data_IF_712876667240
#
_entry.id   IF_712876667240
#
_cell.length_a   1.000
_cell.length_b   1.000
_cell.length_c   1.000
_cell.angle_alpha   90.00
_cell.angle_beta   90.00
_cell.angle_gamma   90.00
#
_symmetry.space_group_name_H-M   'P 1'
#
loop_
_entity.id
_entity.type
_entity.pdbx_description
1 polymer ?
#
# COMPACT_ATOMS: atom_id res chain seq x y z
N UNK A 1 17.90 -7.82 3.26
CA UNK A 1 17.38 -8.33 3.33
C UNK A 1 15.94 -8.10 3.93
N UNK A 2 15.22 -7.31 3.16
CA UNK A 2 14.11 -6.42 3.40
C UNK A 2 12.55 -7.42 4.08
N UNK A 3 12.51 -7.40 5.37
CA UNK A 3 11.43 -8.48 5.25
C UNK A 3 10.12 -7.89 4.93
N UNK A 4 9.04 -8.66 4.37
CA UNK A 4 8.43 -8.26 3.69
C UNK A 4 6.89 -7.78 4.80
N UNK A 5 6.62 -6.19 4.75
CA UNK A 5 5.29 -5.39 4.98
C UNK A 5 4.36 -6.50 5.60
N UNK A 6 4.10 -6.98 6.70
CA UNK A 6 2.87 -7.75 7.46
C UNK A 6 2.04 -7.20 5.91
N UNK A 7 0.78 -8.28 5.82
CA UNK A 7 -0.42 -7.69 5.28
C UNK A 7 -1.73 -8.25 5.90
N UNK A 8 -2.50 -7.15 6.26
CA UNK A 8 -4.05 -7.77 6.53
C UNK A 8 -4.94 -9.22 6.39
N UNK A 9 -4.91 -9.88 6.95
CA UNK A 9 -5.61 -11.45 6.72
C UNK A 9 -7.14 -11.15 6.64
N UNK A 10 -7.11 -11.47 5.44
CA UNK A 10 -8.69 -11.42 4.70
C UNK A 10 -9.73 -11.70 5.91
N UNK A 11 -9.44 -12.97 6.92
CA UNK A 11 -10.36 -13.65 7.94
C UNK A 11 -9.85 -12.66 9.18
N UNK A 12 -8.84 -11.68 9.22
CA UNK A 12 -8.21 -10.88 10.60
C UNK A 12 -9.67 -10.67 11.52
N UNK A 13 -9.45 -11.24 12.70
CA UNK A 13 -10.81 -10.82 13.95
C UNK A 13 -10.77 -9.63 13.75
N UNK A 14 -12.17 -9.29 14.40
CA UNK A 14 -12.78 -7.88 14.65
C UNK A 14 -12.50 -7.12 15.42
N UNK A 15 -12.30 -6.24 15.92
CA UNK A 15 -11.51 -5.33 16.78
C UNK A 15 -12.50 -5.55 18.47
N UNK A 16 -13.16 -6.70 18.55
CA UNK A 16 -14.56 -6.59 19.36
C UNK A 16 -13.94 -8.45 20.13
N UNK A 17 -13.02 -8.63 19.12
CA UNK A 17 -13.46 -10.21 19.42
C UNK A 17 -11.83 -10.50 20.57
N UNK A 18 -11.28 -11.31 21.76
CA UNK A 18 -9.89 -11.93 22.05
C UNK A 18 -9.37 -12.05 21.26
N UNK A 19 -9.30 -12.91 20.07
CA UNK A 19 -8.64 -13.38 19.37
C UNK A 19 -7.96 -12.10 18.73
N UNK A 20 -8.29 -11.21 18.42
CA UNK A 20 -7.95 -9.87 17.90
C UNK A 20 -7.16 -9.40 18.92
N UNK A 21 -6.67 -9.41 19.90
CA UNK A 21 -6.09 -9.32 20.80
C UNK A 21 -4.39 -9.21 20.37
N UNK A 22 -4.08 -10.29 20.10
CA UNK A 22 -2.98 -11.72 20.06
C UNK A 22 -3.00 -11.05 18.63
N UNK A 23 -3.16 -11.07 17.72
CA UNK A 23 -3.16 -10.67 16.37
C UNK A 23 -2.69 -9.40 15.94
N UNK A 24 -3.45 -8.45 16.84
CA UNK A 24 -2.88 -6.81 16.65
C UNK A 24 -1.16 -6.79 17.60
N UNK A 25 -1.25 -7.65 18.55
CA UNK A 25 -0.24 -7.39 18.84
C UNK A 25 1.33 -8.23 17.80
N UNK A 26 1.12 -9.11 17.31
CA UNK A 26 1.83 -9.73 16.32
C UNK A 26 2.11 -8.29 15.33
N UNK A 27 1.10 -7.80 14.68
CA UNK A 27 1.08 -6.92 14.11
C UNK A 27 1.86 -5.35 14.27
N UNK A 28 1.66 -5.08 15.92
CA UNK A 28 2.39 -3.72 16.27
C UNK A 28 3.73 -4.53 16.56
N UNK A 29 4.39 -5.53 17.06
CA UNK A 29 5.66 -5.83 16.75
C UNK A 29 6.60 -5.90 15.62
N UNK A 30 5.53 -6.28 14.70
CA UNK A 30 6.09 -6.58 13.28
C UNK A 30 6.77 -4.86 12.67
N UNK A 31 5.33 -3.82 12.95
CA UNK A 31 5.85 -2.39 12.64
C UNK A 31 6.99 -1.68 13.29
N UNK A 32 6.95 -2.55 14.99
CA UNK A 32 8.21 -1.38 16.05
C UNK A 32 9.79 -2.25 14.95
N UNK A 33 9.29 -3.46 14.88
CA UNK A 33 10.68 -4.39 14.14
C UNK A 33 11.03 -3.36 12.70
N UNK A 34 10.24 -3.08 11.97
CA UNK A 34 10.41 -2.34 10.88
C UNK A 34 11.05 -1.33 11.08
N UNK A 35 10.39 -0.56 11.96
CA UNK A 35 11.22 1.01 12.44
C UNK A 35 12.72 1.46 12.86
N UNK A 36 12.70 -0.27 13.73
CA UNK A 36 14.02 -0.43 14.33
C UNK A 36 15.07 -0.68 12.56
N UNK A 37 14.67 -1.30 11.55
CA UNK A 37 15.17 -1.50 10.68
C UNK A 37 15.92 -0.45 9.65
N UNK A 38 14.48 0.38 9.86
CA UNK A 38 14.35 1.74 8.99
C UNK A 38 15.28 2.90 9.72
N UNK A 39 16.01 2.72 11.22
CA UNK A 39 16.24 3.61 11.66
C UNK A 39 17.85 4.11 11.49
N UNK A 40 18.58 3.16 10.55
CA UNK A 40 19.56 3.03 10.19
C UNK A 40 19.84 2.63 8.94
N UNK A 41 18.54 2.76 7.98
CA UNK A 41 18.51 2.60 6.60
C UNK A 41 18.49 3.75 6.14
N UNK A 42 19.36 4.08 4.65
CA UNK A 42 19.38 4.86 4.08
C UNK A 42 18.38 4.71 2.37
N UNK A 43 17.72 2.97 3.05
CA UNK A 43 16.82 2.37 1.65
C UNK A 43 15.34 2.65 1.63
N UNK A 44 14.64 3.91 0.61
CA UNK A 44 13.42 4.13 0.41
C UNK A 44 12.63 2.82 0.79
N UNK A 45 12.69 1.87 0.42
CA UNK A 45 12.44 0.50 0.42
C UNK A 45 11.37 0.53 1.48
N UNK A 46 12.94 0.47 2.86
CA UNK A 46 12.96 0.20 4.80
C UNK A 46 11.90 1.20 5.14
N UNK A 47 12.21 2.48 4.52
CA UNK A 47 11.42 3.05 5.12
C UNK A 47 9.37 2.99 4.59
N UNK A 48 9.33 2.79 3.45
CA UNK A 48 8.28 2.03 2.71
C UNK A 48 7.24 1.41 3.80
N UNK A 49 8.41 0.21 4.00
CA UNK A 49 7.84 -1.17 4.91
C UNK A 49 7.21 -0.39 6.35
N UNK A 50 7.93 0.64 6.86
CA UNK A 50 7.17 1.26 8.15
C UNK A 50 6.08 1.44 8.22
N UNK A 51 5.69 2.63 6.85
CA UNK A 51 4.35 2.76 6.37
C UNK A 51 3.52 1.48 6.74
N UNK A 52 4.02 0.71 5.22
CA UNK A 52 2.63 -0.30 5.45
C UNK A 52 2.53 -1.18 6.43
N UNK A 53 3.93 -1.46 7.00
CA UNK A 53 3.71 -1.82 8.62
C UNK A 53 2.43 -1.43 9.83
N UNK A 54 2.84 -0.18 9.50
CA UNK A 54 1.89 0.79 10.61
C UNK A 54 0.02 1.12 10.00
N UNK A 55 0.13 0.77 8.82
CA UNK A 55 -1.00 1.01 8.25
C UNK A 55 -1.84 -0.30 8.03
N UNK A 56 -1.50 -1.49 8.53
CA UNK A 56 -1.88 -2.96 8.30
C UNK A 56 -2.10 -2.97 9.90
N UNK A 57 -1.01 -2.40 10.94
CA UNK A 57 -1.43 -2.37 12.30
C UNK A 57 -2.75 -1.35 12.38
N UNK A 58 -2.68 -0.59 12.38
CA UNK A 58 -4.37 0.65 12.70
C UNK A 58 -5.33 0.02 12.13
N UNK A 59 -5.80 -0.61 10.80
CA UNK A 59 -6.51 -1.30 9.97
C UNK A 59 -6.94 -2.74 10.42
N UNK A 60 -5.89 -3.43 11.14
CA UNK A 60 -6.57 -4.06 12.12
C UNK A 60 -7.40 -3.48 13.57
N UNK A 61 -7.79 -2.33 13.64
CA UNK A 61 -8.93 -1.67 14.37
C UNK A 61 -9.64 -1.30 14.26
N UNK A 62 -10.04 -1.41 13.14
CA UNK A 62 -11.18 -0.79 12.47
C UNK A 62 -12.30 -2.45 12.69
N UNK A 63 -13.27 -2.39 12.42
CA UNK A 63 -14.96 -3.33 12.26
C UNK A 63 -14.62 -4.01 10.76
N UNK A 64 -14.99 -5.15 10.48
CA UNK A 64 -14.88 -5.35 8.79
C UNK A 64 -15.44 -4.64 7.98
N UNK A 65 -16.35 -3.85 7.69
CA UNK A 65 -17.42 -2.88 7.20
C UNK A 65 -16.41 -1.93 6.81
N UNK A 66 -15.62 -1.30 7.92
CA UNK A 66 -14.95 -0.07 7.76
C UNK A 66 -13.70 -0.31 6.70
N UNK A 67 -13.29 -1.70 7.08
CA UNK A 67 -11.46 -2.22 6.66
C UNK A 67 -12.34 -2.58 5.15
N UNK A 68 -13.42 -2.77 4.42
CA UNK A 68 -13.98 -3.04 3.30
C UNK A 68 -13.97 -1.96 2.71
N UNK A 69 -14.48 -0.72 3.01
CA UNK A 69 -14.88 0.86 3.00
C UNK A 69 -13.49 0.94 2.38
N UNK A 70 -11.93 0.80 3.39
CA UNK A 70 -11.23 1.36 3.60
C UNK A 70 -10.50 0.50 1.93
N UNK A 71 -10.35 -1.00 2.08
CA UNK A 71 -10.03 -1.62 0.78
C UNK A 71 -10.88 -1.00 -0.31
N UNK A 72 -11.99 -0.61 -0.51
CA UNK A 72 -12.58 -0.03 -1.86
C UNK A 72 -11.63 0.98 -2.60
N UNK A 73 -11.87 2.22 -1.09
CA UNK A 73 -10.98 3.34 -1.69
C UNK A 73 -9.72 3.05 -1.95
N UNK A 74 -8.62 2.27 -1.82
CA UNK A 74 -7.73 1.68 -1.75
C UNK A 74 -7.59 1.45 -3.45
N UNK A 75 -9.24 0.32 -3.56
CA UNK A 75 -8.51 0.05 -5.29
C UNK A 75 -9.48 1.25 -6.72
N UNK A 76 -10.44 2.18 -5.67
CA UNK A 76 -10.54 3.26 -6.72
C UNK A 76 -9.38 3.97 -6.91
N UNK A 77 -8.53 4.41 -5.73
CA UNK A 77 -7.31 5.37 -5.98
C UNK A 77 -5.97 4.53 -6.48
N UNK A 78 -6.24 3.38 -6.72
CA UNK A 78 -5.21 2.49 -7.40
C UNK A 78 -5.59 2.29 -9.28
N UNK A 79 -7.28 2.11 -9.71
CA UNK A 79 -7.35 2.48 -10.87
C UNK A 79 -7.58 3.81 -11.23
N UNK A 80 -7.51 4.63 -10.58
CA UNK A 80 -7.33 6.05 -10.68
C UNK A 80 -5.98 6.57 -11.45
N UNK A 81 -5.10 6.02 -10.29
CA UNK A 81 -3.46 6.44 -10.88
C UNK A 81 -3.56 5.51 -12.41
N UNK A 82 -3.77 4.14 -11.96
CA UNK A 82 -3.66 3.68 -13.19
C UNK A 82 -4.55 4.19 -14.48
N UNK A 83 -5.47 4.72 -14.18
CA UNK A 83 -6.45 5.67 -15.38
C UNK A 83 -5.21 6.53 -15.69
N UNK A 84 -5.03 7.44 -14.97
CA UNK A 84 -4.25 9.02 -15.47
C UNK A 84 -3.08 8.33 -16.38
N UNK A 85 -2.07 7.31 -15.68
CA UNK A 85 -0.89 6.71 -16.51
C UNK A 85 -1.45 6.35 -18.02
N UNK A 86 -2.29 5.66 -18.25
CA UNK A 86 -3.06 5.59 -19.15
C UNK A 86 -3.44 6.36 -20.59
N UNK A 87 -4.27 7.25 -19.86
CA UNK A 87 -4.29 8.80 -20.13
C UNK A 87 -3.04 9.40 -21.01
N UNK A 88 -2.51 9.51 -19.90
CA UNK A 88 -0.60 9.72 -20.40
C UNK A 88 -0.37 9.17 -21.82
N UNK A 89 -0.02 7.83 -21.60
CA UNK A 89 0.56 7.25 -22.58
C UNK A 89 -0.15 7.03 -24.06
N UNK A 90 -1.38 7.34 -23.77
CA UNK A 90 -2.10 7.35 -25.18
C UNK A 90 -1.86 9.31 -25.57
N UNK A 91 -1.64 9.94 -24.91
CA UNK A 91 -1.96 11.09 -25.72
C UNK A 91 -0.02 11.32 -26.04
N UNK A 92 1.09 11.00 -25.60
CA UNK A 92 2.67 10.71 -25.60
C UNK A 92 2.58 10.15 -27.03
N UNK A 93 1.44 8.70 -27.09
CA UNK A 93 1.25 8.05 -28.45
C UNK A 93 1.04 8.83 -29.32
N UNK A 94 -0.22 9.38 -29.68
CA UNK A 94 -0.85 10.23 -30.12
C UNK A 94 0.07 11.31 -30.91
N UNK A 95 0.57 12.00 -29.93
CA UNK A 95 1.60 13.13 -29.95
C UNK A 95 2.53 12.21 -31.03
N UNK A 96 2.95 11.42 -30.67
CA UNK A 96 4.21 10.66 -31.43
C UNK A 96 3.78 10.54 -33.25
N UNK A 97 2.55 10.21 -33.55
CA UNK A 97 2.04 9.96 -34.46
C UNK A 97 1.76 11.24 -35.83
N UNK A 98 1.37 12.48 -34.92
CA UNK A 98 0.74 13.85 -35.40
C UNK A 98 2.15 14.14 -35.94
N UNK A 99 3.09 14.06 -35.91
CA UNK A 99 4.07 14.27 -36.35
C UNK A 99 5.22 13.93 -37.43
N UNK A 100 4.73 14.13 -38.97
CA UNK A 100 4.84 13.63 -39.82
C UNK A 100 6.85 14.76 -39.96
N UNK A 101 7.53 13.83 -40.49
CA UNK A 101 9.09 13.70 -40.57
C UNK A 101 9.30 15.55 -40.72
N UNK A 102 10.69 15.72 -40.75
CA UNK A 102 11.49 17.01 -40.19
C UNK A 102 12.86 16.63 -41.14
N UNK A 103 12.92 15.23 -42.05
CA UNK A 103 13.93 15.23 -42.99
C UNK A 103 13.84 14.75 -44.32
N UNK A 104 13.97 16.18 -44.89
CA UNK A 104 14.39 16.30 -46.21
C UNK A 104 15.71 17.16 -46.15
#
# INVERSE_FOLDING_TARGET
>A
MTAPAPTLAPDAPDAGFAPARGYRERLFRAWVDAKRIAADSDDPADHAAVAAAYTTFMRAHLVRDERDHLALEDEVSRLTAENLRLRAAILAAAAAVTMPEAAE
#
